data_IF_481803210183
#
_entry.id   IF_481803210183
#
_cell.length_a   1.000
_cell.length_b   1.000
_cell.length_c   1.000
_cell.angle_alpha   90.00
_cell.angle_beta   90.00
_cell.angle_gamma   90.00
#
_symmetry.space_group_name_H-M   'P 1'
#
loop_
_entity.id
_entity.type
_entity.pdbx_description
1 polymer ?
#
# COMPACT_ATOMS: atom_id res chain seq x y z
N UNK A 1 5.52 17.15 -27.01
CA UNK A 1 5.07 17.48 -25.87
C UNK A 1 5.17 16.20 -24.54
N UNK A 2 5.09 15.07 -24.73
CA UNK A 2 5.40 14.21 -23.95
C UNK A 2 6.97 14.08 -23.36
N UNK A 3 7.91 14.55 -24.21
CA UNK A 3 9.57 14.42 -23.12
C UNK A 3 9.88 15.63 -23.04
N UNK A 4 8.83 16.76 -22.95
CA UNK A 4 9.42 17.78 -22.02
C UNK A 4 8.97 17.42 -20.59
N UNK A 5 7.24 17.44 -20.67
CA UNK A 5 6.60 16.96 -19.67
C UNK A 5 7.46 15.93 -18.61
N UNK A 6 7.97 14.61 -19.12
CA UNK A 6 8.96 13.63 -18.91
C UNK A 6 10.22 14.35 -18.33
N UNK A 7 10.32 15.73 -18.67
CA UNK A 7 11.89 15.91 -18.28
C UNK A 7 11.35 16.93 -16.79
N UNK A 8 10.34 17.57 -16.73
CA UNK A 8 9.77 18.98 -15.90
C UNK A 8 9.81 17.53 -14.70
N UNK A 9 8.84 16.64 -14.87
CA UNK A 9 8.47 15.86 -13.95
C UNK A 9 9.71 14.79 -13.17
N UNK A 10 10.97 14.49 -13.92
CA UNK A 10 12.20 14.10 -13.53
C UNK A 10 12.76 15.37 -12.90
N UNK A 11 12.90 16.24 -13.58
CA UNK A 11 13.71 17.04 -12.73
C UNK A 11 13.03 17.89 -10.94
N UNK A 12 11.42 17.90 -11.12
CA UNK A 12 11.32 18.08 -9.84
C UNK A 12 10.81 17.15 -8.86
N UNK A 13 11.09 15.38 -9.17
CA UNK A 13 11.07 14.65 -8.63
C UNK A 13 12.83 14.80 -8.11
N UNK A 14 13.79 14.81 -8.90
CA UNK A 14 14.57 14.91 -8.56
C UNK A 14 15.54 16.36 -7.47
N UNK A 15 15.05 17.19 -7.64
CA UNK A 15 15.10 18.22 -6.39
C UNK A 15 14.63 18.17 -5.46
N UNK A 16 13.19 17.45 -5.47
CA UNK A 16 12.18 17.20 -4.27
C UNK A 16 13.08 16.01 -3.06
N UNK A 17 13.73 14.84 -4.41
CA UNK A 17 14.29 13.87 -3.52
C UNK A 17 15.26 14.65 -2.68
N UNK A 18 16.51 15.67 -3.38
CA UNK A 18 17.49 15.82 -2.75
C UNK A 18 17.58 16.91 -1.65
N UNK A 19 16.15 18.00 -1.72
CA UNK A 19 15.74 17.98 -0.49
C UNK A 19 15.34 17.51 0.89
N UNK A 20 14.58 16.17 0.44
CA UNK A 20 14.26 15.86 1.73
C UNK A 20 15.40 14.80 2.45
N UNK A 21 16.64 14.77 1.48
CA UNK A 21 17.79 14.22 1.86
C UNK A 21 18.66 14.57 2.81
N UNK A 22 18.52 16.29 2.57
CA UNK A 22 19.43 16.85 3.03
C UNK A 22 18.44 16.79 4.54
N UNK A 23 16.91 17.55 4.31
CA UNK A 23 16.58 17.84 5.76
C UNK A 23 16.74 16.66 6.52
N UNK A 24 16.55 14.96 6.08
CA UNK A 24 16.98 13.60 6.92
C UNK A 24 18.47 14.06 7.55
N UNK A 25 19.24 13.98 6.43
CA UNK A 25 20.92 13.88 7.00
C UNK A 25 20.66 15.16 8.15
N UNK A 26 20.13 16.08 7.61
CA UNK A 26 20.62 17.31 8.91
C UNK A 26 19.82 17.30 10.36
N UNK A 27 18.64 16.30 10.35
CA UNK A 27 17.88 15.72 11.38
C UNK A 27 18.55 15.14 12.07
N UNK A 28 19.02 14.41 11.39
CA UNK A 28 19.95 12.78 12.12
C UNK A 28 21.06 13.25 12.73
N UNK A 29 21.82 14.35 12.18
CA UNK A 29 23.27 15.04 12.76
C UNK A 29 23.10 16.04 14.36
N UNK A 30 21.94 16.62 13.73
CA UNK A 30 21.36 17.45 15.32
C UNK A 30 20.55 16.30 16.10
N UNK A 31 20.12 15.56 15.74
CA UNK A 31 19.71 14.15 16.65
C UNK A 31 20.68 13.72 17.88
N UNK A 32 21.47 13.30 16.78
CA UNK A 32 22.89 12.33 17.08
C UNK A 32 23.84 13.58 17.74
N UNK A 33 23.71 14.56 17.63
CA UNK A 33 24.62 15.89 18.50
C UNK A 33 24.26 16.26 19.71
N UNK A 34 22.63 15.89 20.34
CA UNK A 34 21.99 16.09 21.22
C UNK A 34 22.16 14.93 21.96
N UNK A 35 22.11 14.11 21.47
CA UNK A 35 22.23 12.45 22.51
C UNK A 35 23.65 12.52 23.18
N UNK A 36 24.73 13.16 22.26
CA UNK A 36 25.79 12.95 22.27
C UNK A 36 26.35 13.93 23.70
N UNK A 37 25.51 15.38 23.43
CA UNK A 37 25.27 16.23 24.61
C UNK A 37 24.90 15.85 25.86
N UNK A 38 24.02 14.89 25.74
CA UNK A 38 22.85 14.61 26.99
C UNK A 38 23.62 13.63 27.46
N UNK A 39 24.29 12.62 26.89
CA UNK A 39 25.25 11.35 27.37
C UNK A 39 26.21 12.01 28.00
N UNK A 40 26.83 12.91 27.35
CA UNK A 40 28.13 13.25 28.16
C UNK A 40 27.81 14.32 29.50
N UNK A 41 26.78 14.97 29.33
CA UNK A 41 26.38 15.33 30.69
C UNK A 41 26.06 14.63 31.43
N UNK A 42 25.07 13.44 31.58
CA UNK A 42 24.74 12.67 32.77
C UNK A 42 26.24 11.67 32.88
N UNK A 43 27.41 11.23 31.71
CA UNK A 43 28.77 10.96 32.06
C UNK A 43 29.27 12.19 33.03
N UNK A 44 29.57 13.20 32.98
CA UNK A 44 29.86 14.27 33.41
C UNK A 44 29.13 14.42 35.21
N UNK A 45 28.35 14.62 34.95
CA UNK A 45 27.24 14.41 36.30
C UNK A 45 27.77 13.52 37.54
N UNK A 46 27.77 12.51 36.71
CA UNK A 46 27.95 10.79 37.42
C UNK A 46 29.09 10.31 37.86
N UNK A 47 29.85 10.71 37.10
CA UNK A 47 31.46 10.93 36.90
C UNK A 47 32.91 11.40 37.80
N UNK A 48 32.03 13.04 38.00
CA UNK A 48 32.89 13.86 38.74
C UNK A 48 31.76 14.30 40.23
N UNK A 49 33.01 14.39 41.03
CA UNK A 49 32.50 14.57 42.67
C UNK A 49 32.51 16.41 42.41
N UNK A 50 31.92 16.88 42.95
CA UNK A 50 31.46 18.02 43.38
C UNK A 50 32.83 18.89 43.78
N UNK A 51 33.75 17.74 44.86
CA UNK A 51 35.01 18.51 45.08
C UNK A 51 35.98 18.52 43.77
N UNK A 52 36.26 17.78 43.07
CA UNK A 52 36.83 17.65 41.77
C UNK A 52 36.46 18.95 40.80
N UNK A 53 34.91 18.86 41.00
CA UNK A 53 34.68 20.01 39.74
C UNK A 53 34.94 21.36 40.69
N UNK A 54 34.86 21.58 41.58
CA UNK A 54 35.21 22.75 42.65
C UNK A 54 36.88 22.88 42.24
N UNK A 55 37.47 21.77 42.59
CA UNK A 55 39.07 22.42 42.55
C UNK A 55 39.68 22.59 41.15
N UNK A 56 38.80 22.02 39.71
CA UNK A 56 38.88 22.33 38.38
C UNK A 56 38.57 23.84 38.22
N UNK A 57 37.71 23.86 38.80
CA UNK A 57 36.79 25.63 38.71
C UNK A 57 37.62 26.13 39.33
N UNK A 58 38.30 26.19 40.03
CA UNK A 58 39.52 27.10 40.69
C UNK A 58 40.92 27.47 40.20
N UNK A 59 41.36 26.43 39.90
CA UNK A 59 42.35 26.01 38.86
C UNK A 59 42.31 27.23 37.35
N UNK A 60 41.03 26.85 36.92
CA UNK A 60 41.00 27.77 35.61
C UNK A 60 40.68 29.17 36.09
N UNK A 61 40.04 29.14 37.08
CA UNK A 61 40.11 30.90 37.96
C UNK A 61 41.19 31.62 37.69
N UNK A 62 42.32 30.63 38.66
CA UNK A 62 43.84 31.35 38.64
C UNK A 62 44.18 31.22 37.82
N UNK A 63 44.48 30.31 36.78
CA UNK A 63 45.02 30.68 35.19
C UNK A 63 44.41 31.64 34.55
N UNK A 64 43.47 32.34 34.73
CA UNK A 64 42.62 32.82 33.45
C UNK A 64 43.18 34.02 34.31
N UNK A 65 42.88 34.47 35.66
CA UNK A 65 43.53 35.58 36.31
C UNK A 65 44.76 36.23 36.30
N UNK A 66 45.55 35.13 36.27
CA UNK A 66 47.20 35.18 35.81
C UNK A 66 47.70 35.43 34.36
N UNK A 67 46.35 35.12 33.53
CA UNK A 67 46.41 35.11 32.01
C UNK A 67 46.10 36.56 32.08
N UNK A 68 45.44 37.30 32.65
CA UNK A 68 44.74 38.66 32.12
C UNK A 68 45.58 39.62 33.21
N UNK A 69 46.31 39.65 33.84
CA UNK A 69 47.42 39.90 34.66
C UNK A 69 48.22 40.52 34.21
N UNK A 70 48.66 40.97 33.10
CA UNK A 70 49.77 40.79 32.18
C UNK A 70 51.11 42.05 33.31
N UNK A 71 50.31 42.65 33.60
CA UNK A 71 51.74 43.18 34.60
C UNK A 71 52.11 43.08 35.40
N UNK A 72 51.33 42.22 36.47
CA UNK A 72 51.51 41.81 38.01
C UNK A 72 51.04 40.75 38.36
N UNK A 73 51.44 39.38 37.58
CA UNK A 73 50.86 38.32 37.64
C UNK A 73 50.72 37.71 39.28
N UNK A 74 51.80 37.97 40.07
CA UNK A 74 52.54 37.80 41.17
C UNK A 74 51.02 38.59 42.54
N UNK A 75 50.33 39.60 41.70
CA UNK A 75 49.27 39.94 42.69
C UNK A 75 48.14 39.65 42.62
N UNK A 76 47.32 38.71 41.99
CA UNK A 76 46.41 37.89 41.60
C UNK A 76 45.85 37.11 42.86
N UNK A 77 45.13 37.35 43.72
CA UNK A 77 44.43 36.66 44.41
C UNK A 77 43.22 36.15 44.31
N UNK A 78 42.88 34.60 45.14
CA UNK A 78 41.09 34.52 44.96
C UNK A 78 40.85 33.78 46.24
N UNK A 79 39.64 33.45 46.24
CA UNK A 79 39.42 32.77 47.08
C UNK A 79 39.04 31.34 47.56
N UNK A 80 39.66 30.79 48.27
CA UNK A 80 39.60 29.43 47.91
C UNK A 80 39.24 28.46 49.53
N UNK A 81 38.02 27.76 48.87
CA UNK A 81 37.56 27.02 50.32
C UNK A 81 38.43 25.72 50.43
N UNK A 82 39.17 26.23 51.96
CA UNK A 82 39.75 24.69 52.38
C UNK A 82 38.79 23.21 52.65
N UNK A 83 39.52 22.12 52.72
CA UNK A 83 38.48 21.00 53.09
C UNK A 83 37.98 20.93 54.00
N UNK A 84 38.21 21.84 55.11
CA UNK A 84 38.30 22.56 56.43
C UNK A 84 36.58 23.18 56.17
N UNK A 85 36.24 23.63 55.13
CA UNK A 85 35.43 24.48 54.82
C UNK A 85 35.37 25.78 55.18
N UNK A 86 36.96 26.84 55.65
CA UNK A 86 37.53 27.51 56.14
C UNK A 86 37.50 28.60 54.28
N UNK A 87 37.36 29.61 54.42
CA UNK A 87 37.67 30.51 53.01
C UNK A 87 39.07 31.12 53.69
N UNK A 88 39.58 30.80 52.44
CA UNK A 88 41.26 31.43 52.21
C UNK A 88 41.54 32.23 51.47
N UNK A 89 41.86 33.65 51.29
CA UNK A 89 42.68 34.35 50.08
C UNK A 89 43.88 34.02 50.20
N UNK A 90 44.18 33.11 49.05
CA UNK A 90 45.62 32.77 48.11
C UNK A 90 46.27 33.17 47.10
N UNK A 91 47.14 33.56 47.12
CA UNK A 91 47.76 33.87 45.53
C UNK A 91 47.28 32.89 44.29
N UNK A 92 46.56 33.21 43.63
CA UNK A 92 46.38 32.65 42.21
C UNK A 92 47.70 31.83 41.64
N UNK A 93 48.95 32.14 41.90
CA UNK A 93 49.96 31.45 41.39
C UNK A 93 50.63 29.94 42.43
N UNK A 94 50.23 30.09 43.73
CA UNK A 94 50.61 29.31 44.34
C UNK A 94 49.54 27.74 44.20
N UNK A 95 48.26 28.27 43.79
CA UNK A 95 47.37 27.27 43.28
C UNK A 95 47.55 26.56 42.34
N UNK A 96 48.09 27.02 41.10
CA UNK A 96 48.88 27.00 39.84
C UNK A 96 49.77 25.83 39.76
N UNK A 97 51.11 26.25 41.07
CA UNK A 97 51.97 25.85 41.51
C UNK A 97 51.61 24.55 42.37
N UNK A 98 50.82 24.15 42.95
CA UNK A 98 50.57 23.19 44.11
C UNK A 98 50.40 22.02 43.68
N UNK A 99 51.37 20.81 43.84
CA UNK A 99 51.83 19.43 43.15
C UNK A 99 50.31 18.74 43.80
N UNK A 100 49.51 19.07 44.73
CA UNK A 100 48.36 18.42 44.92
C UNK A 100 47.31 18.55 44.41
N UNK A 101 47.14 19.93 44.03
CA UNK A 101 45.80 20.66 42.75
C UNK A 101 46.28 20.37 41.45
N UNK A 102 47.51 20.18 41.27
CA UNK A 102 48.25 19.58 39.70
C UNK A 102 47.39 18.34 39.07
N UNK A 103 47.80 17.58 40.37
CA UNK A 103 47.47 16.03 40.37
C UNK A 103 45.92 15.94 39.81
N UNK A 104 45.21 16.45 40.72
CA UNK A 104 43.55 16.39 40.76
C UNK A 104 43.14 17.02 39.52
N UNK A 105 43.70 18.19 38.86
CA UNK A 105 43.24 18.59 37.82
C UNK A 105 44.06 17.45 36.23
N UNK A 106 45.50 16.79 36.28
CA UNK A 106 45.12 15.88 35.78
C UNK A 106 44.35 14.77 35.85
N UNK A 107 44.13 14.46 36.79
CA UNK A 107 43.05 13.14 36.91
C UNK A 107 41.83 13.30 36.56
N UNK A 108 41.37 14.83 36.40
CA UNK A 108 39.83 15.77 36.19
C UNK A 108 39.80 15.35 34.61
N UNK A 109 41.49 16.34 34.00
CA UNK A 109 41.25 16.45 32.48
C UNK A 109 41.33 14.82 31.36
N UNK A 110 42.30 13.79 31.98
CA UNK A 110 42.16 12.10 31.78
C UNK A 110 40.46 12.26 31.72
N UNK A 111 39.68 12.30 33.16
CA UNK A 111 38.16 12.09 32.97
C UNK A 111 37.43 12.63 31.99
N UNK A 112 37.60 14.26 32.13
CA UNK A 112 36.95 14.67 30.74
C UNK A 112 37.47 14.00 29.43
N UNK A 113 38.70 13.49 28.67
CA UNK A 113 38.91 13.23 27.38
C UNK A 113 37.99 11.62 26.81
N UNK A 114 38.07 11.06 28.61
CA UNK A 114 37.21 9.84 28.78
C UNK A 114 35.65 9.95 28.33
N UNK A 115 34.81 11.07 29.26
CA UNK A 115 33.86 11.45 29.18
C UNK A 115 33.32 12.06 27.26
N UNK A 116 34.30 12.38 26.60
CA UNK A 116 34.28 13.21 25.14
C UNK A 116 34.31 11.97 24.40
N UNK A 117 34.89 10.82 24.78
CA UNK A 117 35.13 9.93 23.64
C UNK A 117 34.04 9.45 24.13
N UNK A 118 34.08 8.47 24.99
CA UNK A 118 32.49 7.86 25.40
C UNK A 118 31.04 9.07 24.45
N UNK A 119 30.92 10.16 24.75
CA UNK A 119 30.38 10.84 24.25
C UNK A 119 30.02 11.03 22.36
N UNK A 120 31.17 10.67 22.21
CA UNK A 120 31.17 10.76 20.52
C UNK A 120 30.53 9.59 19.76
N UNK A 121 31.52 8.54 20.66
CA UNK A 121 30.38 6.97 20.16
C UNK A 121 29.36 6.86 20.63
N UNK A 122 28.84 7.62 21.58
CA UNK A 122 27.14 7.35 21.69
C UNK A 122 26.14 8.42 20.53
N UNK A 123 27.35 9.49 19.82
CA UNK A 123 26.74 10.15 19.48
C UNK A 123 26.71 9.28 17.64
N UNK A 124 27.97 8.63 17.58
CA UNK A 124 27.88 7.84 16.07
C UNK A 124 26.71 6.95 16.23
N UNK A 125 26.97 5.88 17.59
CA UNK A 125 25.49 5.09 17.48
C UNK A 125 24.45 5.29 17.18
N UNK A 126 24.04 6.52 17.96
CA UNK A 126 22.79 7.19 17.49
C UNK A 126 22.45 7.04 16.16
N UNK A 127 23.61 7.60 15.64
CA UNK A 127 23.06 7.96 14.08
C UNK A 127 22.79 6.83 13.08
N UNK A 128 23.83 5.33 13.66
CA UNK A 128 23.63 4.66 12.84
C UNK A 128 21.85 3.66 13.26
N UNK A 129 21.41 4.19 14.39
CA UNK A 129 20.00 3.76 14.83
C UNK A 129 19.09 4.36 13.86
N UNK A 130 19.35 5.84 14.01
CA UNK A 130 18.35 6.58 13.06
C UNK A 130 18.02 6.34 11.66
N UNK A 131 19.54 6.53 10.89
CA UNK A 131 19.74 5.80 9.80
C UNK A 131 19.08 4.31 9.31
N UNK A 132 18.78 3.19 10.55
CA UNK A 132 18.76 1.79 10.32
C UNK A 132 17.20 1.93 10.34
N UNK A 133 16.56 3.35 11.09
CA UNK A 133 15.32 3.37 11.47
C UNK A 133 14.14 3.90 9.99
N UNK A 134 15.07 4.68 9.48
CA UNK A 134 14.37 5.24 8.09
C UNK A 134 14.03 4.45 6.63
N UNK A 135 15.79 3.71 7.20
CA UNK A 135 15.65 2.79 5.93
C UNK A 135 14.77 1.65 6.46
N UNK A 136 14.31 0.82 7.53
CA UNK A 136 13.57 -0.32 7.58
C UNK A 136 12.01 0.62 7.34
N UNK A 137 11.72 1.41 7.92
CA UNK A 137 10.77 2.26 7.75
C UNK A 137 9.96 2.44 6.22
N UNK A 138 11.41 3.06 5.19
CA UNK A 138 11.26 3.41 3.77
C UNK A 138 10.89 1.70 3.40
N UNK A 139 11.70 0.56 3.85
CA UNK A 139 11.68 -0.98 3.55
C UNK A 139 9.60 -1.32 3.65
N UNK A 140 9.38 -0.86 4.65
CA UNK A 140 7.49 -1.24 4.86
C UNK A 140 6.79 -0.50 4.35
N UNK A 141 6.86 0.54 3.88
CA UNK A 141 6.15 1.67 3.28
C UNK A 141 6.22 1.44 1.87
N UNK A 142 7.48 0.30 0.99
CA UNK A 142 8.08 1.00 0.10
C UNK A 142 6.86 -0.51 -1.07
N UNK A 143 6.19 -1.37 -0.18
CA UNK A 143 4.88 -2.07 -0.45
C UNK A 143 4.16 -1.19 -0.92
N UNK A 144 4.13 -1.16 -2.37
CA UNK A 144 2.96 -0.30 -3.24
C UNK A 144 1.73 -0.72 -2.47
N UNK A 145 1.12 0.40 -1.91
CA UNK A 145 -0.18 0.34 -1.21
C UNK A 145 -0.96 0.48 -2.57
N UNK A 146 -1.99 -0.38 -3.19
CA UNK A 146 -2.36 -0.14 -4.18
C UNK A 146 -3.56 0.75 -3.54
N UNK A 147 -3.83 2.14 -3.96
CA UNK A 147 -4.84 2.75 -3.04
C UNK A 147 -6.29 2.65 -3.78
N UNK A 148 -6.43 2.31 -4.72
CA UNK A 148 -7.88 2.10 -5.66
C UNK A 148 -7.36 1.06 -6.39
N UNK A 149 -8.58 0.41 -6.98
CA UNK A 149 -8.90 -0.58 -8.55
C UNK A 149 -9.33 -1.72 -7.90
N UNK A 150 -9.26 -2.67 -8.79
CA UNK A 150 -9.51 -4.40 -8.47
C UNK A 150 -7.86 -4.73 -8.15
N UNK A 151 -8.17 -6.06 -6.67
CA UNK A 151 -7.31 -6.69 -6.43
C UNK A 151 -7.06 -7.93 -7.06
N UNK A 152 -6.09 -8.00 -7.05
CA UNK A 152 -5.76 -9.56 -7.52
C UNK A 152 -4.99 -10.00 -6.29
N UNK A 153 -6.45 -10.94 -5.93
CA UNK A 153 -6.20 -12.18 -4.85
C UNK A 153 -6.30 -13.91 -5.25
N UNK A 154 -6.04 -14.69 -4.37
CA UNK A 154 -5.56 -16.23 -4.68
C UNK A 154 -7.38 -16.52 -4.02
N UNK A 155 -7.28 -17.89 -4.95
CA UNK A 155 -9.21 -18.02 -5.11
C UNK A 155 -9.19 -18.16 -3.88
N UNK A 156 -8.35 -19.08 -3.02
CA UNK A 156 -8.92 -19.12 -1.61
C UNK A 156 -9.14 -18.39 -0.68
N UNK A 157 -8.30 -16.98 -1.12
CA UNK A 157 -8.68 -15.15 -0.26
C UNK A 157 -9.63 -14.89 -0.51
N UNK A 158 -10.08 -15.10 -2.07
CA UNK A 158 -11.25 -14.66 -2.52
C UNK A 158 -12.61 -15.26 -1.93
N UNK A 159 -12.54 -16.48 -1.88
CA UNK A 159 -13.41 -17.26 -1.47
C UNK A 159 -13.67 -17.26 0.32
N UNK A 160 -12.89 -17.20 0.72
CA UNK A 160 -12.90 -16.68 2.60
C UNK A 160 -13.61 -15.38 2.29
N UNK A 161 -13.14 -14.12 1.56
CA UNK A 161 -14.06 -12.72 1.48
C UNK A 161 -15.15 -12.65 0.95
N UNK A 162 -15.72 -13.32 0.47
CA UNK A 162 -16.64 -13.96 -0.53
C UNK A 162 -17.84 -14.78 1.10
N UNK A 163 -17.06 -15.60 1.45
CA UNK A 163 -18.10 -16.24 2.98
C UNK A 163 -17.77 -15.32 3.72
N UNK A 164 -16.88 -14.70 4.23
CA UNK A 164 -16.84 -13.78 5.60
C UNK A 164 -17.85 -12.38 5.01
N UNK A 165 -17.86 -11.76 3.85
CA UNK A 165 -18.97 -10.91 3.52
C UNK A 165 -20.79 -11.57 3.81
N UNK A 166 -21.35 -12.59 3.81
CA UNK A 166 -22.08 -13.56 3.70
C UNK A 166 -22.89 -13.65 2.37
N UNK A 167 -21.92 -13.47 1.13
CA UNK A 167 -22.42 -13.16 -0.20
C UNK A 167 -22.29 -14.20 -1.14
N UNK A 168 -21.71 -15.57 -0.41
CA UNK A 168 -21.40 -16.78 -1.12
C UNK A 168 -22.90 -17.60 -1.95
N UNK A 169 -22.73 -17.87 -3.18
CA UNK A 169 -23.87 -18.56 -3.65
C UNK A 169 -23.83 -19.93 -3.76
N UNK A 170 -24.79 -20.53 -3.91
CA UNK A 170 -24.78 -22.08 -4.10
C UNK A 170 -24.09 -22.28 -5.21
N UNK A 171 -24.06 -21.68 -6.45
CA UNK A 171 -23.51 -21.82 -7.86
C UNK A 171 -21.72 -21.39 -7.47
N UNK A 172 -21.35 -22.81 -7.92
CA UNK A 172 -19.67 -21.85 -8.27
C UNK A 172 -19.51 -22.48 -9.29
N UNK A 173 -18.10 -21.61 -9.35
CA UNK A 173 -17.14 -22.14 -10.24
C UNK A 173 -15.87 -22.94 -10.01
N UNK A 174 -15.38 -23.86 -10.73
CA UNK A 174 -14.26 -24.97 -10.10
C UNK A 174 -14.34 -24.48 -8.44
N UNK A 175 -15.41 -24.48 -7.84
CA UNK A 175 -15.34 -24.78 -6.20
C UNK A 175 -15.17 -23.31 -5.67
N UNK A 176 -14.99 -22.07 -6.22
CA UNK A 176 -15.11 -21.00 -6.12
C UNK A 176 -16.91 -20.15 -6.19
N UNK A 177 -16.94 -20.13 -5.24
CA UNK A 177 -18.57 -19.85 -4.92
C UNK A 177 -18.74 -18.22 -5.97
N UNK A 178 -19.93 -18.26 -6.53
CA UNK A 178 -20.13 -16.95 -7.26
C UNK A 178 -21.32 -15.88 -5.94
N UNK A 179 -20.60 -14.55 -6.31
CA UNK A 179 -21.68 -13.95 -5.55
C UNK A 179 -23.19 -13.88 -5.51
N UNK A 180 -23.92 -14.17 -4.71
CA UNK A 180 -25.61 -13.72 -4.32
C UNK A 180 -26.08 -13.05 -4.84
N UNK A 181 -26.85 -13.31 -5.54
CA UNK A 181 -28.13 -12.09 -6.62
C UNK A 181 -27.13 -11.62 -7.24
N UNK A 182 -26.07 -11.55 -7.87
CA UNK A 182 -24.98 -11.23 -8.89
C UNK A 182 -25.44 -12.21 -10.28
N UNK A 183 -26.15 -13.26 -10.09
CA UNK A 183 -26.36 -14.55 -10.89
C UNK A 183 -27.32 -13.71 -12.35
N UNK A 184 -28.40 -12.81 -11.73
CA UNK A 184 -29.41 -11.53 -12.67
C UNK A 184 -28.60 -10.70 -13.14
N UNK A 185 -27.55 -10.45 -12.95
CA UNK A 185 -26.83 -9.37 -13.21
C UNK A 185 -25.85 -9.71 -14.99
N UNK A 186 -26.07 -11.25 -15.85
CA UNK A 186 -25.45 -11.43 -16.93
C UNK A 186 -23.63 -11.77 -16.03
N UNK A 187 -23.46 -12.97 -16.71
CA UNK A 187 -21.77 -13.46 -16.48
C UNK A 187 -21.10 -13.41 -18.32
N UNK A 188 -20.40 -12.28 -18.22
CA UNK A 188 -19.49 -12.76 -19.67
C UNK A 188 -18.66 -13.52 -19.39
N UNK A 189 -18.18 -14.61 -19.98
CA UNK A 189 -17.57 -15.48 -20.01
C UNK A 189 -16.58 -15.36 -21.66
N UNK A 190 -15.71 -14.76 -21.58
CA UNK A 190 -14.66 -14.72 -22.66
C UNK A 190 -13.38 -15.45 -22.68
N UNK A 191 -12.73 -15.88 -23.59
CA UNK A 191 -11.40 -16.37 -23.78
C UNK A 191 -11.17 -16.97 -25.56
N UNK A 192 -9.69 -16.93 -25.99
CA UNK A 192 -10.13 -17.96 -26.96
C UNK A 192 -10.67 -19.02 -27.30
N UNK A 193 -10.42 -19.65 -28.60
CA UNK A 193 -10.89 -21.07 -28.84
C UNK A 193 -9.88 -21.87 -28.07
N UNK A 194 -10.61 -23.14 -27.42
CA UNK A 194 -9.65 -24.10 -26.51
C UNK A 194 -9.48 -23.52 -25.32
N UNK A 195 -10.09 -22.29 -24.56
CA UNK A 195 -9.85 -21.86 -23.42
C UNK A 195 -10.57 -22.51 -22.53
N UNK A 196 -11.63 -23.06 -23.08
CA UNK A 196 -12.06 -24.32 -21.67
C UNK A 196 -13.74 -23.30 -21.14
N UNK A 197 -14.02 -22.49 -21.97
CA UNK A 197 -15.45 -21.90 -22.18
C UNK A 197 -16.62 -22.82 -21.89
N UNK A 198 -16.82 -24.04 -23.19
CA UNK A 198 -17.53 -24.69 -22.83
C UNK A 198 -17.83 -25.26 -21.26
N UNK A 199 -16.17 -25.49 -20.87
CA UNK A 199 -16.03 -26.38 -19.99
C UNK A 199 -16.53 -25.85 -18.68
N UNK A 200 -16.22 -24.23 -18.72
CA UNK A 200 -17.10 -23.69 -17.73
C UNK A 200 -18.85 -23.64 -17.69
N UNK A 201 -19.36 -24.11 -18.89
CA UNK A 201 -21.04 -23.75 -18.57
C UNK A 201 -20.98 -25.48 -18.53
N UNK A 202 -20.52 -26.27 -18.74
CA UNK A 202 -20.31 -27.92 -17.94
C UNK A 202 -20.58 -27.67 -16.52
N UNK A 203 -19.75 -26.93 -15.92
CA UNK A 203 -19.65 -26.58 -14.46
C UNK A 203 -20.84 -25.72 -13.81
N UNK A 204 -21.58 -25.39 -14.34
CA UNK A 204 -22.42 -24.70 -14.09
C UNK A 204 -23.85 -25.55 -14.54
N UNK A 205 -23.75 -25.99 -15.67
CA UNK A 205 -25.30 -26.71 -15.95
C UNK A 205 -25.57 -27.37 -14.97
N UNK A 206 -25.38 -28.57 -14.41
CA UNK A 206 -25.90 -28.94 -13.85
C UNK A 206 -25.99 -28.50 -12.15
N UNK A 207 -25.29 -27.71 -11.51
CA UNK A 207 -26.02 -26.69 -10.54
C UNK A 207 -27.15 -25.69 -10.83
N UNK A 208 -27.29 -25.64 -12.09
CA UNK A 208 -28.53 -24.38 -12.30
C UNK A 208 -29.62 -25.52 -12.60
N UNK A 209 -29.60 -26.76 -12.92
CA UNK A 209 -30.67 -28.07 -13.02
C UNK A 209 -30.83 -28.26 -12.02
N UNK A 210 -30.07 -28.01 -10.80
CA UNK A 210 -30.67 -28.41 -9.09
C UNK A 210 -31.76 -27.29 -8.86
N UNK A 211 -31.52 -26.14 -9.00
CA UNK A 211 -32.48 -25.29 -8.86
C UNK A 211 -33.98 -25.52 -9.27
N UNK A 212 -34.80 -24.79 -8.82
CA UNK A 212 -36.19 -24.70 -9.87
C UNK A 212 -36.36 -23.87 -11.24
N UNK A 213 -35.28 -23.54 -11.44
CA UNK A 213 -35.23 -22.97 -12.61
C UNK A 213 -34.76 -23.22 -13.97
N UNK A 214 -35.25 -22.72 -15.19
CA UNK A 214 -35.28 -23.02 -16.66
C UNK A 214 -33.98 -22.49 -17.20
N UNK A 215 -33.52 -23.40 -17.77
CA UNK A 215 -32.82 -22.82 -18.69
C UNK A 215 -32.71 -23.38 -20.12
N UNK A 216 -32.70 -21.84 -21.01
CA UNK A 216 -32.61 -21.49 -22.48
C UNK A 216 -31.49 -21.65 -22.96
N UNK A 217 -31.05 -23.15 -23.90
CA UNK A 217 -29.54 -23.25 -23.88
C UNK A 217 -29.58 -23.17 -25.34
N UNK A 218 -28.82 -22.26 -26.16
CA UNK A 218 -28.55 -22.23 -27.59
C UNK A 218 -27.08 -23.19 -28.08
N UNK A 219 -27.39 -24.62 -28.36
CA UNK A 219 -26.24 -25.13 -28.48
C UNK A 219 -25.94 -25.29 -30.04
N UNK A 220 -24.78 -24.88 -30.42
CA UNK A 220 -24.95 -24.97 -31.65
C UNK A 220 -23.86 -26.07 -32.20
N UNK A 221 -23.18 -26.68 -31.69
CA UNK A 221 -22.61 -28.70 -31.83
C UNK A 221 -23.63 -29.49 -31.65
N UNK A 222 -24.77 -29.51 -30.30
CA UNK A 222 -25.48 -30.79 -30.10
C UNK A 222 -24.77 -31.33 -28.72
N UNK A 223 -23.79 -30.70 -28.03
CA UNK A 223 -23.10 -31.08 -27.26
C UNK A 223 -23.81 -31.05 -25.74
N UNK A 224 -24.23 -29.90 -25.68
CA UNK A 224 -25.14 -30.02 -24.83
C UNK A 224 -26.46 -31.05 -24.59
N UNK A 225 -26.90 -30.48 -25.64
CA UNK A 225 -28.36 -31.55 -26.02
C UNK A 225 -27.90 -33.47 -25.87
N UNK A 226 -26.62 -33.32 -26.20
CA UNK A 226 -26.12 -35.01 -26.28
C UNK A 226 -25.98 -35.32 -24.84
N UNK A 227 -25.65 -34.44 -23.81
CA UNK A 227 -25.14 -34.77 -22.42
C UNK A 227 -26.12 -34.46 -21.26
N UNK A 228 -26.62 -33.42 -21.59
CA UNK A 228 -28.16 -32.96 -20.72
C UNK A 228 -29.36 -32.93 -21.20
N UNK A 229 -29.87 -33.30 -22.47
CA UNK A 229 -31.30 -33.56 -22.73
C UNK A 229 -31.57 -34.29 -22.27
N UNK A 230 -33.24 -34.44 -21.71
CA UNK A 230 -33.93 -35.86 -21.06
C UNK A 230 -35.63 -35.76 -22.21
N UNK A 231 -35.29 -36.69 -22.66
CA UNK A 231 -36.82 -36.68 -23.46
C UNK A 231 -37.96 -37.08 -22.55
N UNK A 232 -38.60 -36.40 -23.33
CA UNK A 232 -40.10 -36.12 -22.82
C UNK A 232 -40.05 -35.24 -21.19
N UNK A 233 -39.10 -34.95 -21.09
CA UNK A 233 -39.07 -33.87 -19.84
C UNK A 233 -38.17 -32.03 -20.74
N UNK A 234 -37.36 -32.40 -21.62
CA UNK A 234 -37.22 -31.09 -21.89
C UNK A 234 -37.20 -30.44 -23.59
N UNK A 235 -37.33 -29.62 -23.61
CA UNK A 235 -37.79 -28.84 -25.18
C UNK A 235 -36.65 -28.68 -25.92
N UNK A 236 -36.68 -29.73 -27.22
CA UNK A 236 -35.63 -29.37 -28.33
C UNK A 236 -36.59 -28.68 -29.11
N UNK A 237 -35.67 -27.57 -29.97
CA UNK A 237 -36.01 -27.06 -31.00
C UNK A 237 -35.14 -26.88 -32.11
N UNK A 238 -35.20 -27.47 -33.27
CA UNK A 238 -34.33 -27.59 -34.31
C UNK A 238 -34.84 -28.44 -35.50
N UNK A 239 -35.25 -27.57 -36.38
CA UNK A 239 -36.11 -28.33 -37.97
C UNK A 239 -35.69 -29.62 -38.28
N UNK A 240 -33.96 -29.80 -37.86
CA UNK A 240 -33.41 -31.35 -38.59
C UNK A 240 -33.22 -32.36 -37.58
N UNK A 241 -34.39 -31.92 -36.34
CA UNK A 241 -34.27 -33.05 -35.20
C UNK A 241 -35.47 -33.42 -35.47
N UNK A 242 -36.06 -34.79 -35.26
CA UNK A 242 -37.20 -35.77 -35.05
C UNK A 242 -37.71 -35.72 -33.85
N UNK A 243 -37.18 -34.84 -32.91
CA UNK A 243 -37.53 -35.20 -31.04
C UNK A 243 -38.20 -33.43 -30.88
N UNK A 244 -37.49 -32.44 -31.89
CA UNK A 244 -37.82 -30.95 -31.99
C UNK A 244 -39.20 -31.19 -31.90
N UNK A 245 -39.76 -30.00 -30.98
CA UNK A 245 -41.14 -29.71 -30.54
C UNK A 245 -41.43 -28.55 -32.17
N UNK A 246 -42.81 -29.49 -32.22
CA UNK A 246 -43.70 -28.24 -33.34
C UNK A 246 -43.59 -26.86 -33.33
N UNK A 247 -43.14 -26.27 -33.86
CA UNK A 247 -42.95 -24.55 -33.87
C UNK A 247 -43.68 -23.89 -34.98
N UNK A 248 -44.59 -22.87 -34.53
CA UNK A 248 -44.74 -22.23 -35.78
C UNK A 248 -45.23 -20.73 -35.02
N UNK A 249 -44.98 -19.80 -36.21
CA UNK A 249 -45.17 -18.52 -35.70
C UNK A 249 -46.73 -18.07 -35.49
N UNK A 250 -47.67 -18.57 -35.68
CA UNK A 250 -49.16 -18.59 -35.59
C UNK A 250 -49.46 -18.90 -33.95
N UNK A 251 -48.32 -20.31 -33.56
CA UNK A 251 -48.57 -20.46 -32.39
C UNK A 251 -48.60 -19.53 -30.98
N UNK A 252 -46.90 -18.54 -31.42
CA UNK A 252 -46.57 -17.72 -30.58
C UNK A 252 -46.90 -16.66 -30.55
N UNK A 253 -48.16 -16.25 -31.59
CA UNK A 253 -48.31 -14.82 -31.44
C UNK A 253 -49.70 -14.73 -31.59
N UNK A 254 -50.00 -14.48 -30.31
CA UNK A 254 -51.72 -14.39 -29.15
C UNK A 254 -52.11 -13.24 -29.60
N UNK A 255 -51.27 -11.94 -30.39
CA UNK A 255 -52.05 -10.69 -30.39
C UNK A 255 -51.31 -9.84 -31.58
N UNK A 256 -51.84 -8.97 -32.62
CA UNK A 256 -51.37 -8.71 -33.45
C UNK A 256 -49.80 -7.82 -33.29
N UNK A 257 -50.08 -7.38 -32.64
CA UNK A 257 -48.39 -6.68 -31.96
C UNK A 257 -47.14 -7.53 -31.71
N UNK A 258 -47.68 -9.16 -32.00
CA UNK A 258 -46.90 -9.96 -31.80
C UNK A 258 -45.94 -10.37 -32.96
N UNK A 259 -47.11 -10.17 -34.08
CA UNK A 259 -46.31 -10.60 -35.35
C UNK A 259 -45.19 -9.31 -35.44
N UNK A 260 -45.85 -8.24 -35.26
CA UNK A 260 -44.59 -6.58 -35.32
C UNK A 260 -43.35 -7.57 -34.45
N UNK A 261 -43.10 -8.08 -33.18
CA UNK A 261 -42.69 -8.33 -32.66
C UNK A 261 -41.42 -9.21 -33.28
N UNK A 262 -42.22 -10.53 -33.74
CA UNK A 262 -41.61 -11.52 -34.21
C UNK A 262 -40.42 -10.95 -35.41
N UNK A 263 -41.79 -10.46 -36.49
CA UNK A 263 -41.09 -10.08 -38.06
C UNK A 263 -39.92 -8.99 -37.09
N UNK A 264 -39.34 -8.43 -36.41
CA UNK A 264 -38.29 -7.58 -35.21
C UNK A 264 -36.94 -8.49 -35.60
N UNK A 265 -37.60 -9.56 -34.74
CA UNK A 265 -36.69 -10.52 -34.21
C UNK A 265 -36.04 -11.36 -35.85
N UNK A 266 -37.06 -11.54 -36.37
CA UNK A 266 -36.54 -12.75 -37.50
C UNK A 266 -35.52 -11.41 -38.32
N UNK A 267 -35.64 -10.47 -38.52
CA UNK A 267 -35.09 -9.26 -40.10
C UNK A 267 -34.14 -8.79 -38.99
N UNK A 268 -32.88 -8.68 -38.45
CA UNK A 268 -32.64 -7.92 -37.32
C UNK A 268 -31.98 -6.55 -38.26
N UNK A 269 -31.58 -5.76 -37.11
CA UNK A 269 -31.07 -4.07 -37.50
C UNK A 269 -29.61 -4.75 -38.46
N UNK A 270 -28.68 -4.60 -39.65
CA UNK A 270 -27.77 -4.85 -39.77
C UNK A 270 -26.79 -3.62 -40.26
N UNK A 271 -27.56 -2.67 -40.31
CA UNK A 271 -27.26 -1.58 -40.77
C UNK A 271 -27.75 0.05 -39.99
N UNK A 272 -26.56 0.74 -39.85
CA UNK A 272 -26.92 1.65 -39.02
C UNK A 272 -27.66 3.10 -40.08
N UNK A 273 -26.82 2.61 -41.29
CA UNK A 273 -27.00 4.46 -42.00
C UNK A 273 -28.01 4.28 -43.14
N UNK A 274 -28.26 3.28 -43.76
CA UNK A 274 -30.13 2.74 -44.43
C UNK A 274 -30.96 1.68 -43.72
N UNK A 275 -31.78 1.63 -42.60
CA UNK A 275 -33.13 0.72 -42.37
C UNK A 275 -33.86 0.38 -43.24
N UNK A 276 -34.16 1.10 -44.74
CA UNK A 276 -35.29 1.10 -45.66
C UNK A 276 -35.11 -0.58 -45.49
N UNK A 277 -34.61 -1.62 -46.20
CA UNK A 277 -34.73 -2.81 -46.84
C UNK A 277 -34.98 -3.53 -45.89
N UNK A 278 -34.41 -3.42 -43.90
CA UNK A 278 -34.77 -4.05 -42.99
C UNK A 278 -36.04 -3.80 -42.62
N UNK A 279 -36.14 -2.83 -42.45
CA UNK A 279 -38.08 -1.81 -42.27
C UNK A 279 -39.21 -2.24 -43.04
N UNK A 280 -39.09 -2.21 -44.51
CA UNK A 280 -39.61 -2.70 -45.90
C UNK A 280 -40.14 -4.89 -45.68
N UNK A 281 -39.14 -5.05 -44.71
CA UNK A 281 -39.42 -6.88 -44.96
C UNK A 281 -39.58 -6.94 -43.47
N UNK A 282 -39.47 -5.90 -42.27
CA UNK A 282 -40.05 -6.27 -41.41
C UNK A 282 -41.89 -5.90 -41.63
N UNK A 283 -42.20 -5.08 -41.83
CA UNK A 283 -43.49 -4.75 -42.73
C UNK A 283 -44.29 -5.72 -43.31
N UNK A 284 -43.71 -5.83 -44.45
CA UNK A 284 -44.02 -6.88 -44.95
C UNK A 284 -44.25 -8.38 -44.68
N UNK A 285 -43.48 -8.94 -43.79
CA UNK A 285 -43.31 -10.22 -43.26
C UNK A 285 -44.45 -10.07 -42.12
N UNK A 286 -44.84 -8.95 -41.14
CA UNK A 286 -45.73 -8.57 -40.31
C UNK A 286 -47.07 -8.76 -41.15
N UNK A 287 -47.31 -7.94 -42.08
CA UNK A 287 -48.55 -8.13 -42.83
C UNK A 287 -48.76 -9.68 -43.68
N UNK A 288 -48.13 -10.08 -44.13
CA UNK A 288 -48.12 -11.63 -44.25
C UNK A 288 -48.76 -12.65 -43.42
N UNK A 289 -47.34 -12.33 -42.38
CA UNK A 289 -48.07 -13.30 -40.76
C UNK A 289 -49.55 -12.98 -40.81
N UNK A 290 -50.09 -11.60 -40.38
CA UNK A 290 -51.33 -11.62 -40.14
C UNK A 290 -52.51 -11.76 -40.90
N UNK A 291 -51.95 -11.24 -42.35
CA UNK A 291 -53.02 -11.81 -42.91
C UNK A 291 -53.24 -13.46 -43.20
N UNK A 292 -52.33 -14.17 -43.08
CA UNK A 292 -52.23 -16.12 -43.09
C UNK A 292 -52.61 -16.49 -42.23
N UNK A 293 -53.02 -15.38 -40.60
CA UNK A 293 -53.43 -16.35 -39.46
C UNK A 293 -55.45 -16.19 -39.51
N UNK A 294 -55.75 -15.13 -40.15
CA UNK A 294 -57.24 -15.29 -40.45
C UNK A 294 -57.77 -16.66 -41.24
#
# INVERSE_FOLDING_TARGET
MKPLHSFTRGGQLAVHQYHMLKQICFVTIVLSILTGLLVGGILFFAGTTSAQRYIYGTYLLADFKVSISLKNPAAAHQEFKSASGKVLVVKSQKILRNHWILSQVKGFEKGLIRILERSLWSMVFSAFLIIGYFLARGRITDRKKLERGGYLVSPQTLKRLIKKSKQASDLTLDGLPLLKDKETSHILITGTTGSGKTNCLHTLLPQIRKRPNRAIIVDLTGDFVSKYYREGQDLLLNPFDQRSQLWSPWGECLMESHYDTLAASIVPKTSFTEPFWENAGKALLSSALKELAR
#
